data_IF_934876517486
#
_entry.id   IF_934876517486
#
_cell.length_a   1.000
_cell.length_b   1.000
_cell.length_c   1.000
_cell.angle_alpha   90.00
_cell.angle_beta   90.00
_cell.angle_gamma   90.00
#
_symmetry.space_group_name_H-M   'P 1'
#
loop_
_entity.id
_entity.type
_entity.pdbx_description
1 polymer ?
#
# COMPACT_ATOMS: atom_id res chain seq x y z
N UNK A 1 53.93 -26.05 11.53
CA UNK A 1 52.70 -25.19 10.91
C UNK A 1 52.52 -25.33 9.79
N UNK A 2 50.86 -26.24 9.72
CA UNK A 2 50.61 -26.55 8.61
C UNK A 2 50.24 -25.77 7.49
N UNK A 3 50.12 -26.41 6.18
CA UNK A 3 50.36 -25.64 4.68
C UNK A 3 49.06 -24.71 4.79
N UNK A 4 47.88 -25.04 5.62
CA UNK A 4 46.45 -24.38 6.14
C UNK A 4 46.89 -23.13 6.57
N UNK A 5 47.34 -23.13 7.70
CA UNK A 5 48.20 -22.06 8.81
C UNK A 5 48.86 -20.76 8.31
N UNK A 6 49.74 -21.60 6.83
CA UNK A 6 50.18 -20.28 6.13
C UNK A 6 49.85 -19.75 5.08
N UNK A 7 48.64 -20.29 4.52
CA UNK A 7 47.65 -20.11 4.01
C UNK A 7 46.69 -18.95 4.60
N UNK A 8 46.15 -19.53 5.24
CA UNK A 8 45.35 -18.19 6.47
C UNK A 8 46.14 -16.77 6.94
N UNK A 9 47.36 -17.20 7.29
CA UNK A 9 48.21 -15.64 7.31
C UNK A 9 48.64 -15.43 6.59
N UNK A 10 48.57 -16.09 4.96
CA UNK A 10 49.02 -15.09 4.11
C UNK A 10 47.77 -13.93 3.25
N UNK A 11 46.67 -14.48 3.91
CA UNK A 11 45.04 -13.98 3.57
C UNK A 11 45.04 -13.06 4.16
N UNK A 12 45.36 -13.38 5.53
CA UNK A 12 45.38 -11.79 6.18
C UNK A 12 45.99 -11.26 6.44
N UNK A 13 47.42 -11.24 6.19
CA UNK A 13 48.24 -10.16 5.83
C UNK A 13 47.72 -9.62 4.50
N UNK A 14 47.53 -10.11 3.48
CA UNK A 14 47.36 -9.12 2.26
C UNK A 14 46.33 -8.21 2.19
N UNK A 15 45.04 -8.62 3.65
CA UNK A 15 43.73 -8.12 3.71
C UNK A 15 44.50 -6.31 4.62
N UNK A 16 45.45 -6.59 5.54
CA UNK A 16 45.89 -5.49 6.53
C UNK A 16 46.40 -4.80 5.51
N UNK A 17 47.30 -5.34 4.48
CA UNK A 17 48.14 -4.61 3.58
C UNK A 17 47.15 -3.50 2.81
N UNK A 18 46.12 -3.77 2.73
CA UNK A 18 44.89 -3.43 2.17
C UNK A 18 44.45 -2.24 3.11
N UNK A 19 44.84 -2.00 4.22
CA UNK A 19 44.38 -0.83 5.09
C UNK A 19 43.23 -1.48 5.60
N UNK A 20 42.87 -3.20 5.48
CA UNK A 20 41.74 -3.07 6.56
C UNK A 20 41.87 -3.77 7.76
N UNK A 21 40.90 -3.24 8.83
CA UNK A 21 41.40 -3.72 9.91
C UNK A 21 41.46 -5.01 10.12
N UNK A 22 42.39 -5.56 11.09
CA UNK A 22 42.09 -7.28 11.50
C UNK A 22 41.14 -7.61 11.95
N UNK A 23 40.38 -6.66 12.54
CA UNK A 23 38.66 -6.59 13.69
C UNK A 23 37.53 -6.94 12.55
N UNK A 24 37.59 -5.89 11.77
CA UNK A 24 36.71 -6.34 10.32
C UNK A 24 36.67 -7.55 9.42
N UNK A 25 38.07 -7.88 9.36
CA UNK A 25 37.89 -9.51 8.41
C UNK A 25 37.67 -10.67 9.80
N UNK A 26 38.04 -10.72 11.33
CA UNK A 26 37.76 -11.43 11.88
C UNK A 26 36.13 -11.39 11.85
N UNK A 27 35.52 -10.36 12.18
CA UNK A 27 34.17 -10.03 12.17
C UNK A 27 33.18 -10.30 11.11
N UNK A 28 33.65 -10.33 9.84
CA UNK A 28 33.21 -10.81 8.44
C UNK A 28 33.27 -12.32 8.26
N UNK A 29 34.73 -12.76 8.83
CA UNK A 29 34.88 -14.69 8.82
C UNK A 29 33.83 -15.18 9.90
N UNK A 30 34.04 -14.86 10.89
CA UNK A 30 32.43 -15.35 12.58
C UNK A 30 31.42 -14.61 11.80
N UNK A 31 31.05 -14.03 11.10
CA UNK A 31 30.15 -13.35 10.52
C UNK A 31 29.37 -14.97 9.32
N UNK A 32 30.41 -15.28 8.25
CA UNK A 32 30.21 -16.05 7.15
C UNK A 32 30.17 -17.40 7.95
N UNK A 33 31.27 -17.84 8.74
CA UNK A 33 30.95 -19.14 9.79
C UNK A 33 29.26 -19.20 10.87
N UNK A 34 29.04 -18.14 10.76
CA UNK A 34 27.81 -18.43 11.83
C UNK A 34 26.23 -18.42 10.87
N UNK A 35 26.23 -17.27 9.74
CA UNK A 35 25.03 -17.30 8.57
C UNK A 35 24.92 -17.68 7.67
N UNK A 36 26.24 -17.96 7.17
CA UNK A 36 26.26 -18.50 5.67
C UNK A 36 26.68 -17.55 4.91
N UNK A 37 26.69 -15.86 5.50
CA UNK A 37 26.48 -14.72 4.94
C UNK A 37 27.07 -13.91 4.83
N UNK A 38 28.04 -13.16 4.13
CA UNK A 38 29.27 -11.81 3.99
C UNK A 38 28.49 -10.70 3.65
N UNK A 39 27.27 -10.59 3.39
CA UNK A 39 26.35 -9.72 3.14
C UNK A 39 26.28 -9.13 4.81
N UNK A 40 25.28 -7.72 4.47
CA UNK A 40 25.51 -6.82 5.50
C UNK A 40 23.61 -7.37 5.54
N UNK A 41 23.64 -7.90 7.07
CA UNK A 41 22.04 -8.09 7.59
C UNK A 41 21.47 -7.00 7.77
N UNK A 42 19.83 -6.79 7.65
CA UNK A 42 19.19 -5.68 7.77
C UNK A 42 19.43 -5.01 9.26
N UNK A 43 19.62 -3.69 9.26
CA UNK A 43 19.69 -3.21 10.21
C UNK A 43 18.20 -2.70 10.76
N UNK A 44 18.16 -2.44 12.23
CA UNK A 44 17.35 -2.45 12.79
C UNK A 44 16.49 -1.38 12.38
N UNK A 45 15.55 -0.46 11.38
CA UNK A 45 15.24 0.81 11.45
C UNK A 45 14.95 1.31 12.49
N UNK A 46 14.30 3.06 12.28
CA UNK A 46 13.48 3.65 13.50
C UNK A 46 12.13 2.84 13.86
N UNK A 47 11.44 3.00 15.08
CA UNK A 47 10.01 2.16 15.04
C UNK A 47 9.01 2.88 14.38
N UNK A 48 7.99 2.06 13.90
CA UNK A 48 6.70 2.52 13.54
C UNK A 48 6.05 3.46 14.39
N UNK A 49 5.74 5.00 13.93
CA UNK A 49 5.06 5.43 14.41
C UNK A 49 3.16 4.94 14.61
N UNK A 50 2.54 3.71 13.91
CA UNK A 50 1.51 3.27 13.37
C UNK A 50 1.93 1.94 13.56
N UNK A 51 0.66 1.70 14.55
CA UNK A 51 0.70 -0.13 14.55
C UNK A 51 0.12 -0.74 14.04
N UNK A 52 0.30 -1.90 13.70
CA UNK A 52 -0.95 -2.86 12.70
C UNK A 52 -2.21 -2.44 12.90
N UNK A 53 -2.68 -2.81 14.29
CA UNK A 53 -4.09 -1.98 14.74
C UNK A 53 -4.82 -0.97 14.43
N UNK A 54 -3.94 0.34 14.81
CA UNK A 54 -3.98 1.73 14.69
C UNK A 54 -4.11 1.97 12.59
N UNK A 55 -3.28 1.30 12.18
CA UNK A 55 -3.56 0.96 10.76
C UNK A 55 -4.50 0.54 10.11
N UNK A 56 -4.85 -0.65 10.50
CA UNK A 56 -6.26 -1.25 9.82
C UNK A 56 -7.61 -0.22 10.65
N UNK A 57 -7.50 0.38 11.85
CA UNK A 57 -8.65 1.23 11.90
C UNK A 57 -8.51 2.58 10.82
N UNK A 58 -7.87 3.14 10.96
CA UNK A 58 -7.76 3.78 9.08
C UNK A 58 -8.17 3.41 7.88
N UNK A 59 -7.74 2.10 8.09
CA UNK A 59 -8.04 1.43 6.78
C UNK A 59 -10.14 1.34 6.91
N UNK A 60 -10.18 0.83 7.84
CA UNK A 60 -11.83 1.11 7.84
C UNK A 60 -12.36 2.12 7.78
N UNK A 61 -11.45 3.63 8.13
CA UNK A 61 -12.22 5.11 8.19
C UNK A 61 -12.13 5.20 6.62
N UNK A 62 -11.37 4.99 6.12
CA UNK A 62 -11.06 5.38 4.42
C UNK A 62 -12.20 4.55 3.29
N UNK A 63 -11.65 2.98 3.57
CA UNK A 63 -12.09 2.27 2.45
C UNK A 63 -13.80 2.57 1.89
N UNK A 64 -13.83 2.50 0.98
CA UNK A 64 -15.53 2.44 0.10
C UNK A 64 -16.15 3.94 1.05
N UNK A 65 -15.54 4.62 1.58
CA UNK A 65 -15.94 6.19 2.12
C UNK A 65 -15.30 7.33 2.17
N UNK A 66 -16.43 8.23 2.18
CA UNK A 66 -16.43 9.62 1.37
C UNK A 66 -16.54 10.83 2.35
N UNK A 67 -16.13 11.93 2.09
CA UNK A 67 -16.29 12.59 2.99
C UNK A 67 -15.02 13.44 4.21
N UNK A 68 -13.67 12.51 4.66
CA UNK A 68 -12.97 12.26 5.23
C UNK A 68 -12.03 12.97 4.82
N UNK A 69 -11.19 13.53 5.35
CA UNK A 69 -9.74 14.25 4.64
C UNK A 69 -8.70 13.28 5.30
N UNK A 70 -7.34 13.18 4.97
CA UNK A 70 -6.47 12.61 5.28
C UNK A 70 -6.08 13.88 7.18
N UNK A 71 -5.97 14.77 6.68
CA UNK A 71 -6.10 15.79 8.10
C UNK A 71 -6.68 15.41 9.10
N UNK A 72 -7.95 15.32 9.03
CA UNK A 72 -9.28 14.77 10.00
C UNK A 72 -8.49 13.61 10.66
N UNK A 73 -8.47 12.43 10.02
CA UNK A 73 -7.64 11.07 10.45
C UNK A 73 -6.32 11.62 11.08
N UNK A 74 -5.54 12.45 10.85
CA UNK A 74 -3.80 12.62 11.27
C UNK A 74 -4.20 13.22 12.34
N UNK A 75 -5.54 13.50 12.91
CA UNK A 75 -5.81 14.43 14.36
C UNK A 75 -6.37 13.33 15.09
N UNK A 76 -7.31 12.94 14.54
CA UNK A 76 -7.81 11.81 15.71
C UNK A 76 -6.32 10.75 15.86
N UNK A 77 -5.34 10.17 15.12
CA UNK A 77 -4.39 9.37 15.17
C UNK A 77 -3.21 10.10 15.85
N UNK A 78 -3.15 11.26 16.17
CA UNK A 78 -2.20 11.94 16.41
C UNK A 78 -0.71 11.97 15.56
N UNK A 79 -1.22 11.86 14.15
CA UNK A 79 -0.14 11.91 13.65
C UNK A 79 -0.08 13.14 12.23
N UNK A 80 0.86 13.06 11.98
CA UNK A 80 0.76 14.43 10.68
C UNK A 80 -0.22 13.44 9.48
N UNK A 81 -0.30 14.36 8.65
CA UNK A 81 -1.12 14.23 7.20
C UNK A 81 -0.60 13.24 6.27
N UNK A 82 0.30 13.60 6.21
CA UNK A 82 1.33 12.55 5.01
C UNK A 82 2.29 11.34 5.46
N UNK A 83 2.18 11.50 6.86
CA UNK A 83 2.26 10.30 7.39
C UNK A 83 1.00 8.41 7.07
N UNK A 84 0.10 9.11 7.65
CA UNK A 84 -1.58 9.21 6.88
C UNK A 84 -1.30 8.55 5.35
N UNK A 85 -1.23 9.37 4.44
CA UNK A 85 -0.68 9.06 2.84
C UNK A 85 0.21 7.95 2.69
N UNK A 86 1.24 7.73 3.35
CA UNK A 86 2.17 7.21 3.33
C UNK A 86 2.17 5.85 3.56
N UNK A 87 1.54 5.53 4.87
CA UNK A 87 1.56 4.45 5.06
C UNK A 87 -0.05 3.40 4.34
N UNK A 88 -0.94 4.71 4.04
CA UNK A 88 -1.77 4.04 2.93
C UNK A 88 -1.47 3.95 1.69
N UNK A 89 -0.30 4.67 1.36
CA UNK A 89 -0.17 3.79 -0.07
C UNK A 89 0.80 2.47 0.01
N UNK A 90 1.79 2.74 1.01
CA UNK A 90 3.15 1.18 0.73
C UNK A 90 2.59 0.02 1.96
N UNK A 91 1.48 0.28 2.39
CA UNK A 91 1.14 -0.60 4.17
C UNK A 91 -0.21 -1.31 3.39
N UNK A 92 -1.21 -0.92 2.56
CA UNK A 92 -2.23 -1.07 2.46
C UNK A 92 -2.64 -1.31 0.80
N UNK A 93 -3.57 -1.62 0.86
CA UNK A 93 -3.94 -1.74 -0.76
C UNK A 93 -5.09 -1.23 -1.37
N UNK A 94 -5.61 0.29 -0.84
CA UNK A 94 -6.91 0.88 -0.49
C UNK A 94 -6.49 2.21 -2.00
N UNK A 95 -7.10 1.68 -2.64
CA UNK A 95 -7.29 2.54 -3.54
C UNK A 95 -8.05 3.96 -3.39
N UNK A 96 -7.65 5.18 -3.69
CA UNK A 96 -8.35 6.34 -3.67
C UNK A 96 -8.68 7.17 -4.36
N UNK A 97 -10.14 6.92 -5.05
CA UNK A 97 -10.69 7.06 -6.21
C UNK A 97 -11.47 8.75 -6.10
N UNK A 98 -11.26 9.41 -7.49
CA UNK A 98 -12.08 10.38 -7.42
C UNK A 98 -13.73 9.95 -7.46
N UNK A 99 -14.59 10.72 -6.89
CA UNK A 99 -16.57 10.51 -7.24
C UNK A 99 -16.87 10.60 -8.31
N UNK A 100 -17.45 10.57 -8.84
CA UNK A 100 -18.05 10.74 -10.14
C UNK A 100 -19.07 11.45 -9.57
N UNK A 101 -19.57 12.68 -10.12
CA UNK A 101 -20.95 13.17 -9.84
C UNK A 101 -22.01 12.19 -10.70
N UNK A 102 -23.23 11.73 -9.67
CA UNK A 102 -24.41 11.12 -9.79
C UNK A 102 -25.46 12.37 -10.45
N UNK A 103 -26.25 12.15 -11.22
CA UNK A 103 -27.36 13.28 -11.74
C UNK A 103 -28.18 13.28 -10.40
N UNK A 104 -28.44 14.55 -9.71
CA UNK A 104 -29.51 14.70 -8.82
C UNK A 104 -30.81 13.97 -9.49
N UNK A 105 -31.30 13.71 -8.47
CA UNK A 105 -32.84 13.34 -8.33
C UNK A 105 -33.54 14.19 -7.38
N UNK A 106 -34.25 15.26 -7.79
CA UNK A 106 -35.23 16.33 -7.56
C UNK A 106 -36.00 16.53 -6.48
N UNK A 107 -36.57 14.73 -6.67
CA UNK A 107 -37.60 14.58 -6.21
C UNK A 107 -37.65 13.35 -5.55
N UNK A 108 -38.52 12.54 -4.56
CA UNK A 108 -38.53 11.33 -3.87
C UNK A 108 -39.07 10.33 -4.63
N UNK A 109 -40.25 11.17 -5.18
CA UNK A 109 -41.06 10.51 -6.45
C UNK A 109 -40.07 10.37 -8.20
N UNK A 110 -39.16 10.96 -8.23
CA UNK A 110 -38.59 10.58 -9.20
C UNK A 110 -36.96 9.34 -8.83
N UNK A 111 -37.07 9.28 -7.67
CA UNK A 111 -35.95 8.57 -6.97
C UNK A 111 -37.15 7.10 -6.97
N UNK A 112 -38.19 7.10 -6.34
CA UNK A 112 -38.94 5.55 -6.58
C UNK A 112 -39.38 5.41 -8.01
N UNK A 113 -39.43 6.09 -8.78
CA UNK A 113 -40.04 5.55 -10.29
C UNK A 113 -38.40 5.32 -10.77
N UNK A 114 -37.45 5.99 -10.46
CA UNK A 114 -35.64 4.96 -11.08
C UNK A 114 -35.78 3.75 -10.70
N UNK A 115 -36.14 3.77 -9.58
CA UNK A 115 -35.94 2.16 -8.67
C UNK A 115 -36.94 1.50 -9.15
N UNK A 116 -38.32 1.81 -9.61
CA UNK A 116 -39.87 0.52 -9.71
C UNK A 116 -38.96 0.33 -11.45
N UNK A 117 -39.27 1.56 -12.38
CA UNK A 117 -39.35 1.35 -14.11
C UNK A 117 -38.38 0.95 -14.40
N UNK A 118 -37.16 0.32 -14.02
CA UNK A 118 -35.96 -0.40 -14.55
C UNK A 118 -36.21 -1.90 -14.58
N UNK A 119 -37.19 -2.06 -13.35
CA UNK A 119 -37.37 -3.32 -13.28
C UNK A 119 -38.50 -4.15 -13.98
N UNK A 120 -39.66 -3.00 -14.02
CA UNK A 120 -40.75 -2.64 -15.04
C UNK A 120 -40.58 -3.29 -16.57
N UNK A 121 -39.31 -2.13 -16.81
CA UNK A 121 -38.20 -2.28 -18.59
C UNK A 121 -38.64 -3.31 -18.61
N UNK A 122 -37.52 -4.07 -17.66
CA UNK A 122 -36.61 -5.56 -17.61
C UNK A 122 -37.73 -6.45 -18.32
N UNK A 123 -38.94 -6.36 -17.19
CA UNK A 123 -40.00 -8.07 -17.36
C UNK A 123 -40.80 -7.79 -18.61
N UNK A 124 -40.83 -6.57 -19.12
CA UNK A 124 -41.60 -6.08 -20.50
C UNK A 124 -40.62 -6.48 -21.99
N UNK A 125 -39.21 -6.35 -21.87
CA UNK A 125 -38.63 -7.31 -22.67
C UNK A 125 -38.42 -8.72 -22.56
N UNK A 126 -38.27 -9.30 -21.27
CA UNK A 126 -37.93 -10.52 -21.50
C UNK A 126 -39.88 -10.99 -21.75
N UNK A 127 -40.88 -10.34 -21.77
CA UNK A 127 -42.17 -11.01 -22.83
C UNK A 127 -42.26 -10.70 -23.56
N UNK A 128 -40.96 -10.24 -24.58
CA UNK A 128 -40.76 -10.26 -26.28
C UNK A 128 -41.15 -9.10 -27.01
N UNK A 129 -41.26 -8.11 -25.55
CA UNK A 129 -41.01 -6.60 -26.71
C UNK A 129 -40.00 -5.93 -27.28
N UNK A 130 -39.72 -5.78 -28.55
CA UNK A 130 -38.53 -4.51 -28.64
C UNK A 130 -38.46 -3.41 -28.29
N UNK A 131 -37.35 -2.90 -27.65
CA UNK A 131 -37.33 -1.59 -27.23
C UNK A 131 -36.69 -0.86 -28.21
N UNK A 132 -36.89 -0.12 -28.82
CA UNK A 132 -36.14 1.16 -29.47
C UNK A 132 -35.73 3.02 -28.70
N UNK A 133 -34.72 2.82 -28.47
CA UNK A 133 -34.12 4.12 -27.66
C UNK A 133 -33.92 5.09 -28.17
N UNK A 134 -34.05 6.14 -28.65
CA UNK A 134 -33.42 7.66 -28.93
C UNK A 134 -33.59 8.31 -28.11
N UNK A 135 -32.35 9.13 -28.30
CA UNK A 135 -31.42 10.16 -27.68
C UNK A 135 -31.59 11.08 -28.08
N UNK A 136 -31.71 12.51 -28.22
CA UNK A 136 -31.95 13.97 -28.90
C UNK A 136 -30.30 14.55 -27.88
N UNK A 137 -29.00 14.62 -28.89
CA UNK A 137 -27.94 14.89 -28.07
C UNK A 137 -27.87 16.48 -28.88
N UNK A 138 -27.75 17.48 -27.52
CA UNK A 138 -28.08 19.06 -28.02
C UNK A 138 -26.55 18.70 -28.01
N UNK A 139 -25.70 18.87 -29.15
CA UNK A 139 -24.43 19.61 -29.24
C UNK A 139 -24.10 21.09 -28.89
N UNK A 140 -23.39 21.40 -27.93
CA UNK A 140 -23.30 23.25 -27.54
C UNK A 140 -21.24 23.26 -27.62
#
# INVERSE_FOLDING_TARGET
>A
MTRDEREALSQLHYFVKQNIPRRTIYYILNKYLRYGIARDQPRSGRPLKLSNKKLNDIVKSVNNRSGISQRKIGRRFHVHHSTISRNLRRRTSIRIRKRQTAPKMDSEDQEKRAKTNCGKLYRKLLSGCDLILDDEKFFR
#
